data_IF_700448165228
#
_entry.id   IF_700448165228
#
_cell.length_a   1.000
_cell.length_b   1.000
_cell.length_c   1.000
_cell.angle_alpha   90.00
_cell.angle_beta   90.00
_cell.angle_gamma   90.00
#
_symmetry.space_group_name_H-M   'P 1'
#
loop_
_entity.id
_entity.type
_entity.pdbx_description
1 polymer ?
#
# COMPACT_ATOMS: atom_id res chain seq x y z
N UNK A 1 -44.64 -81.28 11.43
CA UNK A 1 -43.85 -80.56 10.78
C UNK A 1 -43.99 -79.29 10.59
N UNK A 2 -43.91 -78.16 10.95
CA UNK A 2 -44.65 -76.84 10.96
C UNK A 2 -43.89 -75.91 11.59
N UNK A 3 -42.81 -76.04 12.08
CA UNK A 3 -41.82 -75.30 13.38
C UNK A 3 -40.54 -74.55 12.23
N UNK A 4 -40.22 -75.35 11.74
CA UNK A 4 -38.70 -74.79 10.57
C UNK A 4 -39.30 -73.69 9.92
N UNK A 5 -40.13 -72.96 9.09
CA UNK A 5 -40.39 -72.43 8.45
C UNK A 5 -40.94 -71.47 8.49
N UNK A 6 -40.97 -70.90 10.41
CA UNK A 6 -41.30 -70.20 10.93
C UNK A 6 -39.90 -69.41 11.38
N UNK A 7 -39.08 -70.53 11.96
CA UNK A 7 -37.21 -70.03 11.85
C UNK A 7 -36.65 -69.62 11.41
N UNK A 8 -36.76 -70.03 9.57
CA UNK A 8 -36.49 -69.39 8.55
C UNK A 8 -36.59 -68.24 8.27
N UNK A 9 -38.00 -67.63 8.12
CA UNK A 9 -38.57 -66.73 7.62
C UNK A 9 -37.88 -65.25 8.81
N UNK A 10 -37.43 -65.79 9.90
CA UNK A 10 -37.55 -64.50 10.87
C UNK A 10 -35.77 -64.52 10.94
N UNK A 11 -34.87 -65.52 10.41
CA UNK A 11 -33.43 -65.19 10.11
C UNK A 11 -33.56 -64.44 8.69
N UNK A 12 -34.34 -64.52 7.85
CA UNK A 12 -33.82 -63.43 6.73
C UNK A 12 -34.60 -62.42 6.88
N UNK A 13 -34.85 -61.93 7.61
CA UNK A 13 -35.83 -60.52 8.37
C UNK A 13 -34.24 -59.76 9.07
N UNK A 14 -34.20 -60.73 9.95
CA UNK A 14 -32.72 -60.24 10.29
C UNK A 14 -31.70 -59.63 9.82
N UNK A 15 -31.29 -60.59 8.56
CA UNK A 15 -30.18 -60.44 7.67
C UNK A 15 -30.65 -59.01 6.98
N UNK A 16 -31.77 -59.12 6.50
CA UNK A 16 -32.08 -57.99 5.73
C UNK A 16 -32.08 -56.82 6.70
N UNK A 17 -32.35 -56.81 7.77
CA UNK A 17 -32.35 -55.92 9.05
C UNK A 17 -30.73 -55.02 9.26
N UNK A 18 -30.16 -56.58 9.13
CA UNK A 18 -28.32 -56.00 9.40
C UNK A 18 -27.65 -55.18 8.02
N UNK A 19 -28.53 -55.89 6.43
CA UNK A 19 -27.79 -55.64 5.34
C UNK A 19 -28.47 -54.01 5.56
N UNK A 20 -29.55 -53.65 5.51
CA UNK A 20 -30.08 -52.04 5.91
C UNK A 20 -29.61 -51.52 6.59
N UNK A 21 -29.38 -51.70 7.88
CA UNK A 21 -28.36 -51.02 9.30
C UNK A 21 -27.02 -50.54 8.70
N UNK A 22 -26.45 -51.89 7.73
CA UNK A 22 -25.17 -51.38 7.51
C UNK A 22 -24.48 -50.38 6.03
N UNK A 23 -25.94 -50.84 5.33
CA UNK A 23 -25.77 -49.71 3.89
C UNK A 23 -26.29 -48.65 4.40
N UNK A 24 -27.13 -48.32 5.62
CA UNK A 24 -27.46 -47.16 5.91
C UNK A 24 -26.28 -46.45 7.06
N UNK A 25 -25.72 -47.19 7.56
CA UNK A 25 -24.17 -46.53 8.05
C UNK A 25 -22.97 -46.45 7.13
N UNK A 26 -22.71 -47.01 6.46
CA UNK A 26 -21.89 -46.42 5.10
C UNK A 26 -22.09 -45.13 3.95
N UNK A 27 -23.57 -45.15 4.04
CA UNK A 27 -24.17 -43.56 3.51
C UNK A 27 -24.01 -42.77 4.14
N UNK A 28 -23.96 -42.58 5.86
CA UNK A 28 -23.51 -41.61 6.99
C UNK A 28 -22.03 -41.35 6.57
N UNK A 29 -21.28 -42.65 6.80
CA UNK A 29 -19.80 -42.56 6.73
C UNK A 29 -19.43 -41.76 5.57
N UNK A 30 -20.10 -42.13 4.08
CA UNK A 30 -19.58 -41.27 3.11
C UNK A 30 -20.07 -40.39 2.87
N UNK A 31 -20.99 -39.61 3.73
CA UNK A 31 -21.43 -38.61 3.31
C UNK A 31 -20.62 -37.64 4.57
N UNK A 32 -20.40 -38.01 5.82
CA UNK A 32 -19.12 -37.14 6.64
C UNK A 32 -17.72 -36.97 6.15
N UNK A 33 -17.47 -37.98 5.36
CA UNK A 33 -16.21 -37.95 4.53
C UNK A 33 -16.28 -36.77 3.45
N UNK A 34 -17.36 -36.85 2.92
CA UNK A 34 -17.59 -35.40 1.66
C UNK A 34 -17.51 -34.27 2.01
N UNK A 35 -18.29 -34.12 3.53
CA UNK A 35 -17.94 -33.22 4.54
C UNK A 35 -16.38 -32.42 4.46
N UNK A 36 -15.81 -33.38 5.20
CA UNK A 36 -14.30 -33.27 5.47
C UNK A 36 -13.66 -32.97 4.20
N UNK A 37 -14.01 -33.45 3.06
CA UNK A 37 -13.44 -33.24 1.83
C UNK A 37 -13.81 -31.96 1.59
N UNK A 38 -14.62 -31.82 1.31
CA UNK A 38 -14.81 -30.38 1.04
C UNK A 38 -14.34 -28.89 1.76
N UNK A 39 -14.37 -29.53 3.39
CA UNK A 39 -13.62 -28.53 4.35
C UNK A 39 -12.43 -28.23 4.05
N UNK A 40 -11.61 -29.11 3.71
CA UNK A 40 -10.06 -29.48 3.63
C UNK A 40 -10.03 -28.61 1.60
N UNK A 41 -10.73 -28.98 1.25
CA UNK A 41 -10.55 -28.64 -0.48
C UNK A 41 -10.74 -26.96 0.22
N UNK A 42 -11.80 -26.22 0.87
CA UNK A 42 -11.70 -25.32 0.96
C UNK A 42 -10.63 -24.10 1.64
N UNK A 43 -10.04 -24.99 2.65
CA UNK A 43 -8.98 -24.39 3.26
C UNK A 43 -7.85 -24.26 2.48
N UNK A 44 -7.58 -25.05 1.59
CA UNK A 44 -6.99 -25.30 0.35
C UNK A 44 -6.66 -24.32 -0.39
N UNK A 45 -7.77 -24.11 -0.76
CA UNK A 45 -7.97 -23.17 -1.94
C UNK A 45 -8.16 -21.55 -1.13
N UNK A 46 -8.57 -21.39 0.62
CA UNK A 46 -8.33 -19.89 1.27
C UNK A 46 -6.51 -20.08 1.38
N UNK A 47 -6.15 -20.86 1.56
CA UNK A 47 -4.49 -20.85 1.82
C UNK A 47 -3.94 -20.46 0.21
N UNK A 48 -4.21 -20.79 -1.02
CA UNK A 48 -3.41 -20.61 -2.06
C UNK A 48 -3.58 -18.66 -2.34
N UNK A 49 -5.01 -18.84 -2.11
CA UNK A 49 -5.60 -17.21 -2.57
C UNK A 49 -4.79 -16.30 -1.02
N UNK A 50 -4.53 -16.70 -0.05
CA UNK A 50 -3.88 -16.09 0.90
C UNK A 50 -2.56 -15.84 0.54
N UNK A 51 -1.38 -16.60 -0.28
CA UNK A 51 -0.01 -16.78 -0.73
C UNK A 51 0.15 -16.27 -1.50
N UNK A 52 -1.33 -16.02 -2.61
CA UNK A 52 -1.13 -15.09 -3.89
C UNK A 52 -1.24 -14.04 -3.46
N UNK A 53 -2.37 -13.22 -2.72
CA UNK A 53 -2.68 -11.94 -2.05
C UNK A 53 -1.07 -11.12 -1.27
N UNK A 54 -0.62 -12.65 -0.54
CA UNK A 54 0.38 -11.70 0.18
C UNK A 54 1.68 -11.65 -0.95
N UNK A 55 2.22 -12.79 -1.85
CA UNK A 55 3.15 -12.55 -3.09
C UNK A 55 2.40 -11.24 -3.82
N UNK A 56 1.43 -10.52 -3.89
CA UNK A 56 1.29 -9.45 -4.42
C UNK A 56 1.16 -8.58 -3.83
N UNK A 57 1.02 -8.71 -2.48
CA UNK A 57 1.01 -7.26 -1.65
C UNK A 57 2.88 -6.73 -1.10
N UNK A 58 3.88 -8.10 -1.26
CA UNK A 58 5.28 -7.97 -1.16
C UNK A 58 5.83 -6.80 -2.38
N UNK A 59 5.09 -7.71 -3.52
CA UNK A 59 5.95 -6.73 -4.59
C UNK A 59 4.85 -5.28 -4.89
N UNK A 60 4.08 -5.40 -4.52
CA UNK A 60 3.49 -3.88 -4.07
C UNK A 60 4.23 -3.20 -3.21
N UNK A 61 4.72 -3.71 -2.16
CA UNK A 61 5.59 -2.52 -1.03
C UNK A 61 6.68 -2.67 -1.70
N UNK A 62 7.42 -3.41 -1.95
CA UNK A 62 8.76 -3.50 -2.90
C UNK A 62 8.46 -2.39 -3.39
N UNK A 63 7.73 -2.26 -4.57
CA UNK A 63 7.81 -1.09 -5.67
C UNK A 63 7.21 -0.12 -5.24
N UNK A 64 6.18 0.31 -4.27
CA UNK A 64 6.46 1.47 -3.10
C UNK A 64 7.64 2.11 -2.54
N UNK A 65 8.29 1.22 -1.74
CA UNK A 65 9.74 1.47 -1.28
C UNK A 65 10.38 2.14 -2.28
N UNK A 66 11.08 0.88 -3.48
CA UNK A 66 11.55 1.61 -4.33
C UNK A 66 11.31 2.67 -4.92
N UNK A 67 10.59 3.09 -5.70
CA UNK A 67 9.83 4.71 -5.55
C UNK A 67 10.01 5.62 -4.61
N UNK A 68 9.87 5.24 -3.45
CA UNK A 68 9.92 6.60 -2.41
C UNK A 68 11.66 6.82 -2.76
N UNK A 69 12.58 5.64 -2.45
CA UNK A 69 14.49 6.06 -2.68
C UNK A 69 14.41 7.01 -4.18
N UNK A 70 13.46 6.37 -5.02
CA UNK A 70 14.07 7.36 -6.07
C UNK A 70 13.60 8.62 -6.27
N UNK A 71 12.21 8.89 -5.21
CA UNK A 71 11.58 10.25 -5.41
C UNK A 71 12.96 11.19 -4.78
N UNK A 72 13.40 10.81 -3.31
CA UNK A 72 14.14 11.61 -2.72
C UNK A 72 15.60 12.36 -3.28
N UNK A 73 16.05 10.81 -4.49
CA UNK A 73 17.14 11.10 -4.71
C UNK A 73 16.98 12.27 -5.82
N UNK A 74 15.70 12.09 -6.57
CA UNK A 74 15.51 13.01 -7.79
C UNK A 74 15.53 14.61 -7.25
N UNK A 75 14.61 14.71 -5.57
CA UNK A 75 14.17 15.63 -5.20
C UNK A 75 15.72 16.20 -4.48
N UNK A 76 16.49 15.57 -4.10
CA UNK A 76 18.06 15.96 -3.54
C UNK A 76 18.87 16.53 -4.60
N UNK A 77 18.62 15.46 -5.94
CA UNK A 77 19.45 16.03 -7.24
C UNK A 77 18.76 17.36 -7.74
N UNK A 78 17.48 17.87 -7.91
CA UNK A 78 16.91 19.16 -8.16
C UNK A 78 17.32 20.13 -7.68
N UNK A 79 16.92 19.89 -5.95
CA UNK A 79 17.65 20.75 -4.90
C UNK A 79 19.52 21.29 -5.32
N UNK A 80 20.07 20.28 -5.57
CA UNK A 80 21.00 20.96 -5.72
C UNK A 80 21.58 21.73 -6.70
N UNK A 81 20.90 21.01 -8.20
CA UNK A 81 21.15 21.86 -9.45
C UNK A 81 20.64 23.36 -9.23
N UNK A 82 19.65 23.54 -8.25
CA UNK A 82 18.97 24.91 -8.26
C UNK A 82 19.63 25.68 -6.88
N UNK A 83 20.57 24.95 -6.06
CA UNK A 83 21.09 25.93 -5.74
C UNK A 83 22.67 26.11 -6.11
N UNK A 84 23.12 25.19 -7.06
CA UNK A 84 24.10 25.61 -7.79
C UNK A 84 23.62 26.62 -8.94
N UNK A 85 22.93 26.78 -9.55
CA UNK A 85 22.27 28.17 -10.25
C UNK A 85 22.04 29.40 -9.82
N UNK A 86 21.70 29.10 -8.52
CA UNK A 86 21.69 30.54 -7.85
C UNK A 86 22.81 30.94 -7.46
N UNK A 87 23.91 29.82 -6.74
CA UNK A 87 25.17 30.58 -6.67
C UNK A 87 25.92 31.25 -7.50
N UNK A 88 25.54 30.41 -8.68
CA UNK A 88 26.38 30.92 -9.78
C UNK A 88 25.34 32.60 -10.38
N UNK A 89 24.40 32.35 -10.44
CA UNK A 89 23.58 34.01 -10.50
C UNK A 89 23.75 34.89 -9.36
N UNK A 90 24.28 34.50 -8.32
CA UNK A 90 24.59 35.21 -7.24
C UNK A 90 26.20 35.82 -7.68
N UNK A 91 26.62 34.97 -7.76
CA UNK A 91 28.16 35.10 -8.07
C UNK A 91 28.68 36.29 -9.39
N UNK A 92 27.47 35.68 -10.39
CA UNK A 92 27.65 36.72 -11.89
C UNK A 92 27.32 38.27 -11.19
N UNK A 93 26.19 38.22 -10.53
CA UNK A 93 25.82 39.65 -10.44
C UNK A 93 26.38 40.63 -8.83
N UNK A 94 26.88 39.98 -8.31
CA UNK A 94 27.47 40.47 -7.09
C UNK A 94 27.57 41.99 -7.06
N UNK A 95 28.99 41.96 -7.90
CA UNK A 95 29.62 42.93 -8.23
C UNK A 95 29.34 44.05 -8.84
N UNK A 96 28.19 43.63 -9.53
CA UNK A 96 27.54 45.37 -10.40
C UNK A 96 26.17 45.39 -9.10
N UNK A 97 25.63 44.42 -8.52
CA UNK A 97 24.87 45.03 -7.39
C UNK A 97 24.93 46.11 -6.40
N UNK A 98 26.51 45.69 -6.04
CA UNK A 98 27.47 46.18 -4.98
C UNK A 98 27.68 47.38 -5.65
N UNK A 99 28.50 47.95 -6.59
CA UNK A 99 27.96 49.28 -7.56
C UNK A 99 27.26 50.47 -7.36
N UNK A 100 25.89 49.35 -7.84
CA UNK A 100 24.95 49.97 -7.83
C UNK A 100 24.33 50.86 -6.53
N UNK A 101 24.69 49.84 -5.03
CA UNK A 101 24.50 50.25 -4.30
C UNK A 101 25.71 51.32 -2.87
N UNK A 102 26.12 51.01 -3.91
CA UNK A 102 27.56 52.18 -3.35
C UNK A 102 27.02 53.48 -3.78
N UNK A 103 27.13 53.47 -5.03
CA UNK A 103 26.51 54.65 -5.97
C UNK A 103 25.55 55.48 -5.81
N UNK A 104 24.53 54.73 -5.01
CA UNK A 104 23.16 55.28 -4.60
C UNK A 104 23.22 55.49 -3.07
N UNK A 105 24.24 55.16 -2.15
CA UNK A 105 24.50 55.34 -0.75
C UNK A 105 25.47 56.77 -0.80
N UNK A 106 26.40 56.62 -2.11
CA UNK A 106 27.53 57.44 -1.75
C UNK A 106 26.91 59.24 -2.58
N UNK A 107 25.88 58.83 -3.36
CA UNK A 107 25.73 60.17 -4.14
C UNK A 107 24.46 60.92 -3.14
N UNK A 108 25.16 61.55 -2.39
CA UNK A 108 24.04 62.45 -1.25
C UNK A 108 24.10 63.39 -2.07
N UNK A 109 23.11 64.11 -2.51
CA UNK A 109 22.34 65.26 -3.12
C UNK A 109 21.40 66.31 -1.87
N UNK A 110 21.77 67.00 -1.26
CA UNK A 110 20.99 67.79 -0.08
C UNK A 110 19.97 68.70 -0.83
N UNK A 111 18.87 68.46 -0.70
CA UNK A 111 17.46 69.21 -1.15
C UNK A 111 16.83 70.03 -0.11
N UNK A 112 17.28 71.24 -0.46
CA UNK A 112 15.78 72.33 1.17
C UNK A 112 14.86 71.49 0.23
N UNK A 113 13.99 71.62 1.51
CA UNK A 113 12.57 71.15 1.39
C UNK A 113 11.65 71.98 0.41
N UNK A 114 10.63 71.45 0.12
CA UNK A 114 9.75 72.21 -0.84
C UNK A 114 9.61 73.20 -0.55
N UNK A 115 8.63 73.21 0.90
CA UNK A 115 8.47 74.80 1.65
C UNK A 115 9.80 75.55 2.24
N UNK A 116 10.64 75.46 2.12
CA UNK A 116 11.64 76.39 2.91
C UNK A 116 11.52 77.91 2.08
N UNK A 117 11.20 78.89 2.74
CA UNK A 117 11.14 80.47 2.23
C UNK A 117 12.23 81.25 3.30
N UNK A 118 13.47 81.56 2.39
CA UNK A 118 14.45 82.62 2.84
C UNK A 118 13.68 83.64 3.69
N UNK A 119 14.21 84.19 4.76
CA UNK A 119 14.03 85.79 5.31
C UNK A 119 14.47 86.53 4.67
N UNK A 120 14.05 87.62 4.15
CA UNK A 120 14.50 88.75 3.50
C UNK A 120 14.71 89.64 4.86
N UNK A 121 16.41 90.09 4.78
CA UNK A 121 16.90 90.81 5.36
C UNK A 121 16.27 91.88 5.26
N UNK A 122 15.76 92.99 6.61
CA UNK A 122 15.42 94.08 6.73
C UNK A 122 16.99 95.38 7.00
#
# INVERSE_FOLDING_TARGET
MTTSARSDGIQMLLQAEKKAADKVAEAKIRKAKRVLEAKADAEKEMEFFRKEYERKYKIQEDEVFGRQNNIEAQITAATQKTLDMQNESVRLNRESTLQVLLDTVLNISPHVHVNYRPKQKV
#
